data_IF_572089263552
#
_entry.id   IF_572089263552
#
_cell.length_a   1.000
_cell.length_b   1.000
_cell.length_c   1.000
_cell.angle_alpha   90.00
_cell.angle_beta   90.00
_cell.angle_gamma   90.00
#
_symmetry.space_group_name_H-M   'P 1'
#
loop_
_entity.id
_entity.type
_entity.pdbx_description
1 polymer ?
#
# COMPACT_ATOMS: atom_id res chain seq x y z
N UNK A 1 18.53 -14.85 31.75
CA UNK A 1 18.32 -14.14 30.78
C UNK A 1 18.10 -15.23 29.84
N UNK A 2 16.41 -14.80 29.47
CA UNK A 2 15.79 -15.26 28.18
C UNK A 2 16.03 -14.14 26.86
N UNK A 3 16.92 -14.69 25.66
CA UNK A 3 17.07 -14.14 24.71
C UNK A 3 15.50 -13.97 24.28
N UNK A 4 14.76 -12.57 23.08
CA UNK A 4 13.63 -12.70 23.07
C UNK A 4 13.77 -13.56 21.81
N UNK A 5 13.03 -14.41 21.16
CA UNK A 5 12.91 -14.90 20.12
C UNK A 5 13.28 -14.01 18.86
N UNK A 6 13.96 -14.77 17.93
CA UNK A 6 14.71 -13.82 16.94
C UNK A 6 13.24 -13.13 16.26
N UNK A 7 12.84 -12.06 15.93
CA UNK A 7 11.40 -11.68 15.08
C UNK A 7 12.35 -12.43 13.89
N UNK A 8 10.88 -13.21 13.21
CA UNK A 8 10.68 -13.06 12.18
C UNK A 8 10.56 -11.86 11.43
N UNK A 9 11.55 -11.06 11.02
CA UNK A 9 11.40 -9.68 10.81
C UNK A 9 10.04 -8.88 10.78
N UNK A 10 9.16 -8.65 11.02
CA UNK A 10 7.52 -8.46 10.77
C UNK A 10 7.96 -7.54 10.15
N UNK A 11 7.68 -7.60 8.71
CA UNK A 11 7.67 -6.77 7.72
C UNK A 11 6.27 -5.60 8.03
N UNK A 12 6.10 -4.36 7.09
CA UNK A 12 4.94 -3.18 7.48
C UNK A 12 4.65 -3.15 5.84
N UNK A 13 3.16 -3.52 5.64
CA UNK A 13 2.62 -3.07 4.10
C UNK A 13 1.91 -2.04 4.08
N UNK A 14 2.42 -0.73 3.59
CA UNK A 14 1.21 0.48 3.80
C UNK A 14 -0.06 0.08 2.56
N UNK A 15 -1.40 -0.11 2.84
CA UNK A 15 -2.27 -0.22 1.60
C UNK A 15 -3.30 0.49 1.65
N UNK A 16 -3.59 1.06 0.54
CA UNK A 16 -4.55 2.61 -0.13
C UNK A 16 -5.64 2.06 -0.36
N UNK A 17 -6.12 1.37 -0.79
CA UNK A 17 -6.92 0.63 -1.61
C UNK A 17 -8.00 -0.30 -1.23
N UNK A 18 -8.12 -1.06 -2.40
CA UNK A 18 -8.77 -2.62 -2.73
C UNK A 18 -8.20 -3.07 -1.30
N UNK A 19 -7.12 -3.25 -0.70
CA UNK A 19 -6.34 -4.11 -0.15
C UNK A 19 -7.45 -3.70 1.32
N UNK A 20 -7.28 -2.27 1.46
CA UNK A 20 -7.98 -1.79 3.23
C UNK A 20 -8.90 -2.85 3.42
N UNK A 21 -9.24 -2.24 4.33
CA UNK A 21 -10.26 -2.94 5.59
C UNK A 21 -11.67 -2.43 4.63
N UNK A 22 -12.64 -4.06 4.59
CA UNK A 22 -13.80 -3.30 3.84
C UNK A 22 -13.88 -3.17 2.94
N UNK A 23 -12.38 -3.46 1.85
CA UNK A 23 -11.95 -3.02 0.54
C UNK A 23 -12.38 -4.46 -0.16
N UNK A 24 -12.68 -4.80 -1.62
CA UNK A 24 -12.81 -5.75 -2.28
C UNK A 24 -11.73 -6.75 -2.30
N UNK A 25 -10.42 -6.55 -1.19
CA UNK A 25 -9.36 -7.26 -1.52
C UNK A 25 -9.04 -7.13 -0.42
N UNK A 26 -10.21 -7.24 0.62
CA UNK A 26 -9.48 -6.85 2.32
C UNK A 26 -8.38 -7.60 3.01
N UNK A 27 -7.38 -7.38 2.95
CA UNK A 27 -6.12 -8.20 3.82
C UNK A 27 -6.15 -8.37 5.05
N UNK A 28 -7.48 -8.09 5.73
CA UNK A 28 -7.84 -8.63 6.73
C UNK A 28 -8.29 -9.94 6.94
N UNK A 29 -8.96 -10.68 5.98
CA UNK A 29 -9.33 -11.64 6.08
C UNK A 29 -8.62 -13.10 5.36
N UNK A 30 -7.35 -12.52 5.38
CA UNK A 30 -6.28 -13.49 4.68
C UNK A 30 -5.98 -14.55 5.79
N UNK A 31 -5.34 -15.33 5.63
CA UNK A 31 -4.72 -16.16 6.76
C UNK A 31 -3.12 -16.86 6.21
N UNK A 32 -2.17 -16.37 6.73
CA UNK A 32 -2.57 -15.64 8.68
C UNK A 32 -2.79 -14.26 8.34
N UNK A 33 -3.88 -13.88 9.16
CA UNK A 33 -4.29 -12.29 9.47
C UNK A 33 -3.07 -11.01 9.72
N UNK A 34 -3.15 -9.99 8.95
CA UNK A 34 -2.29 -8.97 9.44
C UNK A 34 -2.67 -8.54 10.69
N UNK A 35 -1.43 -8.25 11.28
CA UNK A 35 -1.49 -7.18 12.37
C UNK A 35 -1.64 -5.80 12.76
N UNK A 36 -3.35 -4.96 12.41
CA UNK A 36 -3.12 -3.54 12.29
C UNK A 36 -2.16 -2.70 13.24
N UNK A 37 -1.52 -1.46 12.60
CA UNK A 37 -0.49 -1.03 13.43
C UNK A 37 -0.89 0.20 13.82
N UNK A 38 -1.31 1.03 12.30
CA UNK A 38 -2.28 2.68 12.48
C UNK A 38 -2.27 2.81 10.71
N UNK A 39 -2.79 4.35 11.20
CA UNK A 39 -3.08 4.93 9.83
C UNK A 39 -1.84 5.82 9.35
N UNK A 40 -1.45 5.62 8.28
CA UNK A 40 -0.32 6.49 7.89
C UNK A 40 -1.05 7.40 6.41
N UNK A 41 -0.40 8.44 6.15
CA UNK A 41 0.04 9.60 4.73
C UNK A 41 1.05 9.00 3.85
N UNK A 42 1.39 9.22 2.79
CA UNK A 42 2.27 9.66 1.58
C UNK A 42 1.99 10.38 0.88
N UNK A 43 3.53 11.21 0.94
CA UNK A 43 3.33 12.45 -0.31
C UNK A 43 3.44 11.09 -2.11
N UNK A 44 2.47 11.34 -2.76
CA UNK A 44 2.20 10.58 -4.15
C UNK A 44 0.87 11.52 -4.65
N UNK A 45 0.63 10.29 -5.55
CA UNK A 45 -0.70 11.13 -6.37
C UNK A 45 -1.21 9.62 -6.33
N UNK A 46 -2.75 9.44 -6.17
CA UNK A 46 -3.56 8.23 -6.30
C UNK A 46 -4.50 8.26 -7.55
N UNK A 47 -4.73 7.48 -8.44
CA UNK A 47 -4.99 7.06 -9.30
C UNK A 47 -6.33 6.35 -9.63
N UNK A 48 -7.40 6.27 -10.51
CA UNK A 48 -8.99 5.61 -10.24
C UNK A 48 -8.49 4.98 -11.32
N UNK A 49 -8.14 3.40 -11.72
CA UNK A 49 -8.44 2.73 -12.26
C UNK A 49 -9.64 1.83 -13.00
N UNK A 50 -10.44 2.16 -12.07
CA UNK A 50 -11.76 1.67 -12.20
C UNK A 50 -12.12 1.03 -10.82
N UNK A 51 -11.72 -0.51 -11.25
CA UNK A 51 -11.97 -1.07 -10.39
C UNK A 51 -11.14 -1.61 -8.97
N UNK A 52 -9.92 -0.30 -9.55
CA UNK A 52 -8.76 -0.58 -8.09
C UNK A 52 -8.17 0.55 -8.31
N UNK A 53 -7.00 1.16 -7.45
CA UNK A 53 -6.34 1.95 -7.49
C UNK A 53 -5.11 2.06 -7.87
N UNK A 54 -4.08 2.82 -8.42
CA UNK A 54 -2.88 2.63 -8.68
C UNK A 54 -2.39 4.30 -7.64
N UNK A 55 -1.32 3.95 -7.03
CA UNK A 55 -0.54 5.20 -5.91
C UNK A 55 0.69 5.24 -7.34
N UNK A 56 0.96 6.52 -7.66
CA UNK A 56 2.33 7.07 -8.38
C UNK A 56 3.01 7.54 -6.82
N UNK A 57 4.21 7.29 -6.66
CA UNK A 57 5.18 7.61 -5.87
C UNK A 57 6.45 8.40 -6.04
N UNK A 58 7.24 8.34 -7.85
CA UNK A 58 7.85 8.25 -8.55
C UNK A 58 7.99 9.07 -9.58
N UNK A 59 8.50 9.49 -10.20
CA UNK A 59 8.78 10.30 -11.54
C UNK A 59 7.63 11.30 -11.95
N UNK A 60 7.20 11.84 -12.97
CA UNK A 60 6.26 12.63 -13.68
C UNK A 60 4.87 12.56 -12.81
N UNK A 61 4.49 11.25 -12.68
CA UNK A 61 3.21 10.62 -12.56
C UNK A 61 2.82 10.90 -11.14
N UNK A 62 4.03 11.00 -10.20
CA UNK A 62 3.92 11.91 -8.91
C UNK A 62 3.94 13.16 -8.51
N UNK A 63 3.93 13.71 -9.38
CA UNK A 63 3.82 15.04 -9.71
C UNK A 63 2.53 15.95 -9.67
N UNK A 64 2.83 17.50 -9.69
CA UNK A 64 1.61 18.08 -9.83
C UNK A 64 0.33 19.00 -8.90
N UNK A 65 0.54 19.98 -8.93
CA UNK A 65 0.16 20.99 -7.31
C UNK A 65 -1.26 20.38 -7.11
N UNK A 66 -2.25 20.93 -6.41
CA UNK A 66 -3.13 20.43 -5.45
C UNK A 66 -3.62 19.26 -5.42
N UNK A 67 -2.40 18.43 -4.95
CA UNK A 67 -1.98 16.92 -4.67
C UNK A 67 -2.25 16.67 -3.19
N UNK A 68 -3.81 15.99 -2.30
CA UNK A 68 -3.84 15.48 -1.32
C UNK A 68 -2.67 14.55 -0.61
N UNK A 69 -1.78 14.24 0.30
CA UNK A 69 -1.29 13.00 0.19
C UNK A 69 -1.94 11.98 0.82
N UNK A 70 -1.54 10.38 -0.15
CA UNK A 70 -2.42 9.62 0.14
C UNK A 70 -2.88 8.77 1.38
N UNK A 71 -3.93 8.88 1.71
CA UNK A 71 -4.03 7.88 3.04
C UNK A 71 -4.32 6.25 2.66
N UNK A 72 -3.63 5.68 3.90
CA UNK A 72 -3.50 4.15 4.20
C UNK A 72 -3.56 3.64 5.20
N UNK A 73 -3.81 2.37 5.63
CA UNK A 73 -3.73 1.82 6.62
C UNK A 73 -2.36 1.06 6.40
N UNK A 74 -1.56 0.86 7.87
CA UNK A 74 -0.33 0.00 7.92
C UNK A 74 -0.96 -1.31 9.25
N UNK A 75 -0.63 -2.09 8.64
CA UNK A 75 -0.34 -3.54 8.79
C UNK A 75 0.97 -4.40 8.72
N UNK A 76 1.31 -4.78 10.41
CA UNK A 76 2.67 -5.64 10.16
C UNK A 76 2.23 -7.39 10.08
N UNK A 77 2.80 -7.62 8.92
CA UNK A 77 2.35 -8.80 7.73
C UNK A 77 3.57 -10.25 8.47
N UNK A 78 3.49 -11.21 8.00
CA UNK A 78 4.27 -12.34 7.79
C UNK A 78 4.81 -12.42 6.73
N UNK A 79 6.30 -13.02 6.03
CA UNK A 79 6.53 -13.20 5.10
C UNK A 79 5.68 -14.40 4.32
N UNK A 80 4.55 -15.09 4.86
CA UNK A 80 3.49 -16.17 4.05
C UNK A 80 2.45 -15.12 3.45
N UNK A 81 1.97 -14.82 4.47
CA UNK A 81 1.05 -13.30 4.02
C UNK A 81 1.34 -12.23 2.59
N UNK A 82 3.09 -11.59 2.73
CA UNK A 82 3.59 -11.03 1.78
C UNK A 82 3.32 -12.03 0.52
N UNK A 83 3.62 -12.99 0.38
CA UNK A 83 3.46 -14.00 -1.13
C UNK A 83 2.36 -14.23 -1.43
N UNK A 84 1.03 -13.74 -0.39
CA UNK A 84 -0.26 -13.73 -0.35
C UNK A 84 -0.80 -12.24 -1.41
N UNK A 85 0.19 -11.41 -1.20
CA UNK A 85 -0.46 -10.16 -1.87
C UNK A 85 0.22 -10.36 -2.78
N UNK A 86 1.47 -10.89 -3.26
CA UNK A 86 2.10 -10.67 -4.39
C UNK A 86 1.44 -11.52 -5.68
N UNK A 87 0.47 -12.51 -5.10
CA UNK A 87 -0.07 -13.60 -6.08
C UNK A 87 -1.50 -12.16 -6.33
N UNK A 88 -2.06 -11.73 -5.51
CA UNK A 88 -2.88 -10.66 -5.90
C UNK A 88 -2.83 -9.67 -6.62
N UNK A 89 -1.82 -9.33 -6.43
CA UNK A 89 -1.16 -7.87 -7.02
C UNK A 89 -0.58 -8.14 -8.12
N UNK A 90 -0.24 -9.72 -8.85
CA UNK A 90 -0.15 -10.41 -9.58
C UNK A 90 1.33 -10.54 -10.29
N UNK A 91 2.56 -9.96 -9.08
CA UNK A 91 3.74 -9.88 -9.01
C UNK A 91 4.21 -10.80 -9.14
N UNK A 92 3.61 -12.11 -8.49
CA UNK A 92 4.23 -13.39 -8.94
C UNK A 92 3.38 -14.91 -9.17
N UNK A 93 3.40 -15.80 -9.89
CA UNK A 93 4.85 -16.18 -10.13
C UNK A 93 5.48 -15.34 -11.65
N UNK A 94 4.63 -14.51 -12.54
CA UNK A 94 5.20 -13.97 -13.44
C UNK A 94 5.02 -12.89 -12.96
N UNK A 95 5.95 -11.33 -13.19
CA UNK A 95 5.30 -9.70 -12.48
C UNK A 95 4.44 -9.61 -14.18
N UNK A 96 2.62 -9.02 -13.29
CA UNK A 96 2.30 -8.44 -14.99
C UNK A 96 2.91 -6.47 -15.07
N UNK A 97 3.36 -7.04 -14.75
CA UNK A 97 4.39 -5.13 -14.35
C UNK A 97 3.77 -4.33 -13.96
N UNK A 98 1.80 -4.47 -13.83
CA UNK A 98 1.37 -3.58 -13.42
C UNK A 98 1.78 -2.69 -11.91
N UNK A 99 2.09 -3.69 -10.97
CA UNK A 99 2.48 -3.31 -9.69
C UNK A 99 4.17 -3.19 -9.35
N UNK A 100 4.42 -2.17 -8.66
CA UNK A 100 5.99 -3.00 -8.08
C UNK A 100 6.17 -2.65 -6.51
N UNK A 101 6.77 -3.51 -6.21
CA UNK A 101 6.92 -3.27 -4.68
C UNK A 101 7.96 -2.38 -4.33
N UNK A 102 7.81 -1.32 -3.59
CA UNK A 102 8.83 -0.30 -2.89
C UNK A 102 8.63 -0.19 -1.70
N UNK A 103 10.01 0.22 -0.84
CA UNK A 103 9.95 0.55 0.40
C UNK A 103 9.98 1.87 0.51
N UNK A 104 8.61 1.74 1.78
CA UNK A 104 8.89 3.56 1.66
C UNK A 104 8.57 3.62 3.15
N UNK A 105 9.58 4.77 3.89
CA UNK A 105 9.29 5.23 4.96
C UNK A 105 7.92 5.95 5.50
N UNK A 106 6.85 5.55 5.95
CA UNK A 106 5.86 6.16 6.54
C UNK A 106 5.65 6.73 7.96
N UNK A 107 5.24 7.87 8.07
CA UNK A 107 4.62 8.36 9.74
C UNK A 107 3.50 7.84 10.00
N UNK A 108 3.25 6.93 11.07
CA UNK A 108 2.04 6.60 11.53
C UNK A 108 1.35 8.05 12.33
N UNK A 109 -0.23 8.11 11.77
CA UNK A 109 -0.54 9.01 12.45
C UNK A 109 -0.68 9.36 14.29
N UNK A 110 -1.01 8.23 14.39
CA UNK A 110 -1.23 7.47 16.01
C UNK A 110 0.60 7.62 15.92
N UNK A 111 0.53 8.34 17.46
CA UNK A 111 2.28 8.23 17.70
C UNK A 111 3.45 8.50 16.86
N UNK A 112 3.10 9.18 15.80
CA UNK A 112 4.21 9.98 15.01
C UNK A 112 5.41 8.90 14.78
N UNK A 113 5.41 7.59 15.09
CA UNK A 113 6.40 7.08 15.05
C UNK A 113 6.91 6.55 12.90
N UNK A 114 7.51 6.44 12.64
CA UNK A 114 8.36 6.27 11.33
C UNK A 114 8.43 4.82 11.31
N UNK A 115 7.76 3.99 10.44
CA UNK A 115 8.37 2.07 9.57
C UNK A 115 7.95 2.67 8.25
N UNK A 116 9.40 1.44 8.25
CA UNK A 116 9.21 0.98 6.58
C UNK A 116 8.50 0.32 6.29
N UNK A 117 7.54 0.83 5.46
CA UNK A 117 6.89 -0.38 5.06
C UNK A 117 6.59 -0.46 2.98
N UNK A 118 6.11 -1.41 2.55
CA UNK A 118 6.14 -2.20 1.89
C UNK A 118 4.88 -1.08 1.10
N UNK A 119 4.75 -1.02 -0.37
CA UNK A 119 3.74 -0.13 -0.58
C UNK A 119 4.18 -0.65 -2.25
N UNK A 120 2.50 -1.07 -2.99
CA UNK A 120 2.25 -1.90 -4.37
C UNK A 120 2.30 -0.20 -5.26
N UNK A 121 3.19 0.58 -5.62
CA UNK A 121 3.56 1.57 -6.63
C UNK A 121 3.21 0.78 -8.42
N UNK A 122 2.14 1.62 -8.57
CA UNK A 122 1.56 1.52 -10.05
C UNK A 122 2.56 2.01 -10.91
N UNK A 123 3.24 0.62 -11.91
CA UNK A 123 3.51 1.38 -13.17
C UNK A 123 3.30 2.72 -14.27
N UNK A 124 3.98 3.08 -14.29
CA UNK A 124 3.46 4.55 -15.04
C UNK A 124 2.80 4.13 -16.36
N UNK A 125 3.17 3.28 -16.94
CA UNK A 125 2.68 2.67 -18.81
C UNK A 125 1.27 2.73 -18.02
N UNK A 126 0.81 1.64 -17.41
CA UNK A 126 -1.00 1.54 -17.00
C UNK A 126 -1.68 2.99 -15.99
N UNK A 127 -1.15 3.95 -15.82
CA UNK A 127 -1.62 5.43 -15.50
C UNK A 127 -1.58 6.16 -16.26
N UNK A 128 -1.67 5.75 -17.88
CA UNK A 128 -1.94 6.55 -19.28
C UNK A 128 -3.49 7.09 -19.54
N UNK A 129 -4.00 7.87 -19.42
CA UNK A 129 -5.32 8.48 -19.49
C UNK A 129 -6.44 7.84 -17.91
N UNK A 130 -5.38 7.76 -17.12
CA UNK A 130 -6.13 7.24 -15.66
C UNK A 130 -6.42 8.60 -15.03
N UNK A 131 -7.78 8.75 -14.40
CA UNK A 131 -8.09 9.87 -13.63
C UNK A 131 -7.39 9.72 -12.23
N UNK A 132 -6.83 11.20 -12.35
CA UNK A 132 -6.50 11.27 -10.77
C UNK A 132 -7.56 11.87 -9.42
N UNK A 133 -7.23 11.25 -8.52
CA UNK A 133 -8.04 11.33 -7.16
C UNK A 133 -7.05 12.47 -6.11
N UNK A 134 -7.57 13.74 -6.15
CA UNK A 134 -7.19 15.03 -5.89
C UNK A 134 -7.43 14.80 -4.21
N UNK A 135 -8.01 14.18 -3.55
CA UNK A 135 -8.29 13.67 -2.40
C UNK A 135 -7.73 12.84 -1.39
N UNK A 136 -6.79 12.11 -2.32
CA UNK A 136 -5.63 10.71 -2.27
C UNK A 136 -6.35 10.38 -1.05
N UNK A 137 -7.88 9.29 -1.24
CA UNK A 137 -8.38 8.67 -0.58
C UNK A 137 -9.69 7.77 -1.35
N UNK A 138 -8.85 7.06 -1.34
CA UNK A 138 -9.85 5.84 -2.11
C UNK A 138 -10.79 5.51 -1.68
N UNK A 139 -11.18 5.02 -0.42
CA UNK A 139 -12.37 4.73 -0.01
C UNK A 139 -13.24 5.74 0.76
N UNK A 140 -13.07 6.85 0.61
CA UNK A 140 -13.64 8.17 0.01
C UNK A 140 -14.98 8.04 -0.33
N UNK A 141 -16.30 8.61 -0.16
CA UNK A 141 -17.30 8.52 -1.25
C UNK A 141 -16.97 9.12 -2.13
N UNK A 142 -16.93 8.40 -3.33
CA UNK A 142 -16.56 9.15 -4.59
C UNK A 142 -17.65 10.05 -5.53
#
# INVERSE_FOLDING_TARGET
MPQPPHSDSARHVFVYGTLRRGGSNDITRLDPPPVPVGTAAVPGVLYDLGAYPGIALTGPASEGEGRAPVLGEVYAITPALERCLDRIEEIWPEPSGEYVKREVVVRLKEGGAELSCLIYEISPHFLQGAPRLLHGDWMAAR
#
